data_IF_283621759336
#
_entry.id   IF_283621759336
#
_cell.length_a   1.000
_cell.length_b   1.000
_cell.length_c   1.000
_cell.angle_alpha   90.00
_cell.angle_beta   90.00
_cell.angle_gamma   90.00
#
_symmetry.space_group_name_H-M   'P 1'
#
loop_
_entity.id
_entity.type
_entity.pdbx_description
1 polymer ?
#
# COMPACT_ATOMS: atom_id res chain seq x y z
N UNK A 1 -12.47 21.44 -8.93
CA UNK A 1 -12.92 21.54 -7.51
C UNK A 1 -11.83 20.09 -6.50
N UNK A 2 -11.94 20.42 -5.35
CA UNK A 2 -11.26 19.88 -4.18
C UNK A 2 -12.21 18.52 -3.91
N UNK A 3 -13.28 18.10 -4.42
CA UNK A 3 -13.87 17.36 -3.64
C UNK A 3 -13.73 15.86 -4.32
N UNK A 4 -12.53 15.48 -5.11
CA UNK A 4 -11.81 14.25 -5.38
C UNK A 4 -11.25 13.78 -4.25
N UNK A 5 -10.56 12.37 -4.88
CA UNK A 5 -9.84 11.15 -4.01
C UNK A 5 -8.97 11.45 -4.17
N UNK A 6 -7.94 10.86 -4.03
CA UNK A 6 -6.74 10.36 -3.76
C UNK A 6 -6.95 8.89 -3.74
N UNK A 7 -6.24 7.95 -4.55
CA UNK A 7 -5.77 5.83 -4.61
C UNK A 7 -4.73 6.05 -3.89
N UNK A 8 -4.20 5.77 -3.11
CA UNK A 8 -2.99 5.29 -2.67
C UNK A 8 -3.06 3.99 -2.22
N UNK A 9 -1.60 3.89 -2.24
CA UNK A 9 -0.97 2.10 -2.09
C UNK A 9 -0.10 2.42 -1.12
N UNK A 10 -0.35 1.72 0.26
CA UNK A 10 0.45 2.03 1.15
C UNK A 10 0.84 0.84 1.91
N UNK A 11 2.23 0.61 2.35
CA UNK A 11 1.92 -1.11 3.41
C UNK A 11 1.69 -0.46 4.87
N UNK A 12 1.42 -1.81 5.16
CA UNK A 12 0.66 -2.20 6.92
C UNK A 12 1.58 -3.09 7.22
N UNK A 13 1.90 -2.84 8.34
CA UNK A 13 2.43 -4.46 9.18
C UNK A 13 1.19 -5.12 10.30
N UNK A 14 0.83 -6.59 9.93
CA UNK A 14 -0.09 -6.78 11.18
C UNK A 14 0.58 -7.68 11.66
N UNK A 15 0.68 -8.35 12.73
CA UNK A 15 0.80 -9.44 13.97
C UNK A 15 0.21 -10.80 12.95
N UNK A 16 -0.43 -11.01 12.58
CA UNK A 16 -1.19 -12.23 11.84
C UNK A 16 -0.72 -12.33 10.42
N UNK A 17 -0.62 -11.31 9.57
CA UNK A 17 -0.45 -11.78 7.75
C UNK A 17 0.98 -10.87 7.56
N UNK A 18 1.61 -9.83 8.98
CA UNK A 18 2.43 -9.54 8.83
C UNK A 18 2.66 -8.09 7.21
N UNK A 19 3.94 -7.91 6.54
CA UNK A 19 3.85 -6.71 5.80
C UNK A 19 3.48 -7.21 4.82
N UNK A 20 2.26 -5.95 4.60
CA UNK A 20 1.56 -6.41 3.41
C UNK A 20 1.12 -4.57 2.70
N UNK A 21 0.15 -4.28 1.74
CA UNK A 21 0.14 -3.24 1.06
C UNK A 21 -1.75 -2.83 0.75
N UNK A 22 -1.82 -2.02 1.33
CA UNK A 22 -3.27 -2.05 0.94
C UNK A 22 -3.54 -0.71 0.24
N UNK A 23 -4.68 -0.85 -0.63
CA UNK A 23 -4.89 0.19 -1.34
C UNK A 23 -6.39 1.35 -0.48
N UNK A 24 -6.19 2.32 -0.80
CA UNK A 24 -7.12 3.05 0.06
C UNK A 24 -7.68 4.78 -0.69
N UNK A 25 -8.93 4.52 -0.76
CA UNK A 25 -9.15 6.41 -1.39
C UNK A 25 -9.35 7.19 -0.10
N UNK A 26 -8.52 7.96 -0.08
CA UNK A 26 -8.53 9.09 0.74
C UNK A 26 -8.97 10.95 0.05
N UNK A 27 -9.76 10.97 0.88
CA UNK A 27 -10.43 12.31 0.28
C UNK A 27 -9.36 13.16 0.32
N UNK A 28 -9.13 14.13 -0.48
CA UNK A 28 -8.13 15.34 -1.23
C UNK A 28 -7.68 16.35 0.15
N UNK A 29 -9.05 16.68 0.72
CA UNK A 29 -8.73 17.77 1.79
C UNK A 29 -8.52 16.65 3.27
N UNK A 30 -8.17 15.45 2.92
CA UNK A 30 -7.55 14.53 4.50
C UNK A 30 -6.05 15.18 4.67
N UNK A 31 -5.94 15.00 5.99
CA UNK A 31 -4.41 15.19 6.44
C UNK A 31 -3.81 13.34 5.82
N UNK A 32 -2.93 13.77 5.49
CA UNK A 32 -1.94 12.22 5.04
C UNK A 32 -1.10 12.18 5.85
N UNK A 33 -0.70 12.57 6.57
CA UNK A 33 0.33 12.17 7.76
C UNK A 33 -0.13 10.98 8.54
N UNK A 34 -1.17 11.00 9.00
CA UNK A 34 -1.55 9.92 9.79
C UNK A 34 -1.67 8.45 8.61
N UNK A 35 -1.86 8.42 7.58
CA UNK A 35 -1.64 7.20 6.88
C UNK A 35 -0.34 6.97 6.67
N UNK A 36 0.61 8.26 6.18
CA UNK A 36 2.07 7.66 6.37
C UNK A 36 2.86 7.47 7.14
N UNK A 37 2.37 7.95 8.40
CA UNK A 37 3.33 7.66 9.36
C UNK A 37 2.96 5.83 9.81
N UNK A 38 4.15 5.59 9.66
CA UNK A 38 4.94 4.02 10.09
C UNK A 38 4.96 3.30 9.02
N UNK A 39 4.63 3.97 7.87
CA UNK A 39 4.50 2.75 6.16
C UNK A 39 5.97 3.22 5.63
N UNK A 40 6.52 2.06 5.38
CA UNK A 40 7.25 1.39 4.55
C UNK A 40 7.39 2.51 3.17
N UNK A 41 6.28 2.28 2.47
CA UNK A 41 6.16 3.20 1.42
C UNK A 41 5.08 3.57 0.93
N UNK A 42 4.50 4.42 0.66
CA UNK A 42 3.45 5.28 0.41
C UNK A 42 3.07 5.47 -1.14
N UNK A 43 2.63 5.59 -2.17
CA UNK A 43 2.63 5.93 -3.49
C UNK A 43 1.16 5.99 -3.67
N UNK A 44 1.05 7.20 -4.66
CA UNK A 44 -0.56 8.20 -5.29
C UNK A 44 -0.39 7.29 -6.51
N UNK A 45 -1.85 6.77 -6.76
CA UNK A 45 -2.14 6.67 -8.25
C UNK A 45 -3.51 7.70 -8.66
N UNK A 46 -3.16 7.41 -9.93
CA UNK A 46 -3.70 8.21 -10.90
C UNK A 46 -5.84 7.88 -10.46
N UNK A 47 -5.96 6.12 -10.59
CA UNK A 47 -7.35 5.66 -10.70
C UNK A 47 -7.40 4.64 -9.77
N UNK A 48 -8.44 4.09 -9.18
CA UNK A 48 -8.33 3.04 -8.36
C UNK A 48 -8.02 1.59 -8.23
N UNK A 49 -8.47 1.93 -9.80
CA UNK A 49 -8.14 0.57 -10.63
C UNK A 49 -6.44 0.38 -10.38
N UNK A 50 -5.92 1.47 -10.72
CA UNK A 50 -4.26 1.74 -11.00
C UNK A 50 -3.43 1.19 -9.17
N UNK A 51 -4.13 1.75 -8.30
CA UNK A 51 -3.88 1.25 -6.91
C UNK A 51 -4.41 -0.12 -6.13
N UNK A 52 -5.25 -0.24 -7.25
CA UNK A 52 -5.26 -1.90 -6.40
C UNK A 52 -4.69 -2.84 -7.32
N UNK A 53 -4.39 -2.34 -8.77
CA UNK A 53 -3.31 -3.43 -9.39
C UNK A 53 -1.78 -3.02 -8.89
N UNK A 54 -1.45 -1.77 -7.82
CA UNK A 54 -0.11 -1.58 -7.66
C UNK A 54 -0.07 -2.42 -6.20
N UNK A 55 -1.04 -2.53 -5.41
CA UNK A 55 -1.43 -2.76 -4.24
C UNK A 55 -1.08 -4.48 -4.49
N UNK A 56 -2.03 -5.06 -5.37
CA UNK A 56 -1.84 -6.89 -5.68
C UNK A 56 -0.13 -6.98 -6.05
N UNK A 57 0.65 -6.41 -7.10
CA UNK A 57 1.67 -5.71 -7.49
C UNK A 57 2.25 -5.93 -6.21
N UNK A 58 2.40 -5.43 -5.14
CA UNK A 58 3.55 -5.21 -4.20
C UNK A 58 3.28 -6.80 -3.25
N UNK A 59 2.21 -6.94 -3.13
CA UNK A 59 1.84 -8.04 -2.28
C UNK A 59 2.66 -9.44 -2.47
N UNK A 60 2.72 -8.93 -3.84
CA UNK A 60 3.12 -10.63 -4.50
C UNK A 60 4.44 -10.60 -4.63
N UNK A 61 5.06 -9.09 -4.41
CA UNK A 61 6.33 -8.86 -4.31
C UNK A 61 6.78 -9.32 -2.62
N UNK A 62 6.22 -9.39 -2.00
CA UNK A 62 5.98 -9.62 -0.29
C UNK A 62 6.36 -11.00 -0.13
N UNK A 63 4.99 -11.88 -1.13
CA UNK A 63 5.15 -12.85 -0.83
C UNK A 63 6.30 -14.04 -1.57
N UNK A 64 7.26 -13.37 -2.63
CA UNK A 64 8.26 -14.17 -3.33
C UNK A 64 9.28 -13.48 -2.20
N UNK A 65 9.52 -12.57 -1.84
CA UNK A 65 11.28 -12.14 -1.04
C UNK A 65 10.50 -12.98 0.35
N UNK A 66 9.33 -13.52 0.28
CA UNK A 66 9.53 -14.21 1.99
C UNK A 66 9.62 -15.55 1.37
N UNK A 67 9.53 -15.84 0.60
CA UNK A 67 9.91 -16.84 -0.20
C UNK A 67 11.24 -17.09 -0.30
N UNK A 68 11.72 -16.21 -0.99
CA UNK A 68 13.41 -16.54 -1.33
C UNK A 68 14.38 -16.42 -0.31
N UNK A 69 13.88 -15.36 0.70
CA UNK A 69 14.49 -15.70 2.25
C UNK A 69 14.30 -17.32 2.54
N UNK A 70 13.08 -17.20 2.67
CA UNK A 70 13.57 -18.94 3.50
C UNK A 70 14.12 -19.86 2.56
N UNK A 71 14.51 -19.77 0.97
CA UNK A 71 14.67 -21.08 0.25
C UNK A 71 16.43 -20.58 0.67
N UNK A 72 16.61 -19.56 1.08
CA UNK A 72 18.27 -18.69 0.92
C UNK A 72 18.55 -19.67 2.58
N UNK A 73 17.84 -19.30 2.95
CA UNK A 73 18.56 -19.32 5.09
C UNK A 73 18.22 -21.38 4.77
#
# INVERSE_FOLDING_TARGET
MLDGNIFAVFTREDDIIGLHAVAEKIPMNYNLIGYTKGCKSFNVCKTWKDAQELARQWNKDFRNNGKQKVAIS
#
